data_IF_045186494639
#
_entry.id   IF_045186494639
#
_cell.length_a   1.000
_cell.length_b   1.000
_cell.length_c   1.000
_cell.angle_alpha   90.00
_cell.angle_beta   90.00
_cell.angle_gamma   90.00
#
_symmetry.space_group_name_H-M   'P 1'
#
loop_
_entity.id
_entity.type
_entity.pdbx_description
1 polymer ?
#
# COMPACT_ATOMS: atom_id res chain seq x y z
N UNK A 1 -6.87 -2.05 -31.04
CA UNK A 1 -7.44 -2.18 -32.57
C UNK A 1 -8.20 -3.70 -32.34
N UNK A 2 -9.36 -4.32 -33.13
CA UNK A 2 -9.59 -5.40 -33.30
C UNK A 2 -8.81 -6.18 -33.74
N UNK A 3 -8.73 -7.42 -32.95
CA UNK A 3 -7.74 -8.28 -33.32
C UNK A 3 -7.61 -9.28 -35.54
N UNK A 4 -8.72 -9.02 -35.76
CA UNK A 4 -9.06 -8.98 -37.31
C UNK A 4 -8.49 -8.04 -37.89
N UNK A 5 -8.23 -6.74 -37.54
CA UNK A 5 -7.35 -5.58 -38.37
C UNK A 5 -6.05 -5.78 -37.90
N UNK A 6 -5.59 -6.19 -37.02
CA UNK A 6 -4.09 -6.56 -36.41
C UNK A 6 -3.82 -8.11 -37.43
N UNK A 7 -4.67 -9.40 -37.71
CA UNK A 7 -4.08 -9.99 -38.37
C UNK A 7 -4.15 -10.14 -39.89
N UNK A 8 -5.22 -9.04 -40.48
CA UNK A 8 -4.63 -8.62 -41.66
C UNK A 8 -3.60 -7.79 -41.73
N UNK A 9 -3.40 -6.26 -41.23
CA UNK A 9 -1.71 -6.25 -41.48
C UNK A 9 -0.73 -7.18 -40.94
N UNK A 10 -1.07 -7.96 -40.66
CA UNK A 10 0.25 -9.39 -40.16
C UNK A 10 0.46 -10.03 -41.77
N UNK A 11 -0.71 -10.09 -42.59
CA UNK A 11 -0.84 -10.95 -43.45
C UNK A 11 -0.16 -9.79 -44.76
N UNK A 12 -0.10 -8.46 -44.04
CA UNK A 12 0.39 -7.90 -45.49
C UNK A 12 1.44 -7.77 -46.71
N UNK A 13 2.18 -7.86 -47.39
CA UNK A 13 2.89 -8.76 -47.99
C UNK A 13 4.64 -7.35 -47.53
N UNK A 14 4.01 -7.17 -47.41
CA UNK A 14 5.24 -5.51 -47.18
C UNK A 14 5.88 -5.74 -45.24
N UNK A 15 4.81 -5.83 -44.57
CA UNK A 15 4.71 -6.11 -43.30
C UNK A 15 5.86 -6.78 -42.61
N UNK A 16 6.45 -6.18 -41.80
CA UNK A 16 7.82 -6.91 -40.37
C UNK A 16 7.54 -7.80 -40.88
N UNK A 17 6.46 -8.54 -40.48
CA UNK A 17 5.82 -10.34 -39.90
C UNK A 17 5.91 -11.24 -40.78
N UNK A 18 5.74 -10.64 -42.11
CA UNK A 18 6.21 -11.16 -43.31
C UNK A 18 7.57 -11.79 -43.71
N UNK A 19 8.07 -10.90 -43.82
CA UNK A 19 9.99 -10.42 -43.85
C UNK A 19 10.35 -11.92 -42.93
N UNK A 20 9.74 -11.53 -41.85
CA UNK A 20 10.25 -12.75 -40.50
C UNK A 20 10.35 -14.24 -41.36
N UNK A 21 9.05 -14.58 -42.40
CA UNK A 21 9.02 -15.61 -42.51
C UNK A 21 10.05 -15.73 -43.78
N UNK A 22 10.87 -15.13 -44.24
CA UNK A 22 11.49 -15.19 -45.97
C UNK A 22 13.03 -15.69 -45.50
N UNK A 23 13.89 -15.02 -44.09
CA UNK A 23 14.60 -15.13 -43.36
C UNK A 23 15.18 -17.18 -43.18
N UNK A 24 15.78 -16.80 -43.32
CA UNK A 24 16.81 -18.47 -43.01
C UNK A 24 16.82 -18.45 -41.72
N UNK A 25 16.19 -19.68 -41.26
CA UNK A 25 15.45 -20.46 -40.03
C UNK A 25 16.59 -19.68 -38.79
N UNK A 26 17.90 -19.95 -39.43
CA UNK A 26 18.72 -18.66 -37.75
C UNK A 26 18.86 -17.52 -37.54
N UNK A 27 18.68 -16.46 -38.56
CA UNK A 27 18.71 -15.15 -38.87
C UNK A 27 16.78 -14.98 -37.82
N UNK A 28 16.34 -15.88 -38.46
CA UNK A 28 14.84 -15.77 -37.80
C UNK A 28 14.67 -16.23 -36.28
N UNK A 29 15.25 -16.97 -36.36
CA UNK A 29 14.95 -17.26 -34.37
C UNK A 29 16.01 -16.20 -33.57
N UNK A 30 17.05 -16.13 -34.25
CA UNK A 30 17.67 -14.35 -33.50
C UNK A 30 17.00 -13.16 -33.69
N UNK A 31 16.04 -12.84 -34.58
CA UNK A 31 15.44 -11.42 -34.47
C UNK A 31 14.26 -12.00 -34.10
N UNK A 32 13.80 -13.08 -33.55
CA UNK A 32 12.83 -13.31 -33.08
C UNK A 32 12.77 -12.96 -31.61
N UNK A 33 14.20 -13.74 -30.85
CA UNK A 33 14.69 -13.58 -29.53
C UNK A 33 14.71 -12.45 -29.19
N UNK A 34 15.47 -11.43 -29.96
CA UNK A 34 15.54 -10.20 -29.77
C UNK A 34 14.14 -9.06 -29.94
N UNK A 35 13.31 -9.22 -30.53
CA UNK A 35 11.80 -8.83 -30.19
C UNK A 35 11.25 -9.36 -29.31
N UNK A 36 11.43 -10.27 -28.81
CA UNK A 36 10.61 -10.75 -27.40
C UNK A 36 11.64 -9.91 -26.42
N UNK A 37 13.10 -10.22 -26.43
CA UNK A 37 13.70 -9.46 -25.32
C UNK A 37 13.43 -7.82 -25.30
N UNK A 38 13.20 -7.01 -26.31
CA UNK A 38 13.07 -5.69 -26.61
C UNK A 38 11.41 -5.68 -26.00
N UNK A 39 10.52 -6.07 -26.63
CA UNK A 39 9.15 -6.21 -26.24
C UNK A 39 9.05 -6.73 -24.45
N UNK A 40 9.45 -7.45 -24.10
CA UNK A 40 9.44 -7.77 -22.58
C UNK A 40 10.17 -7.04 -21.67
N UNK A 41 11.46 -6.32 -22.32
CA UNK A 41 11.74 -5.41 -21.73
C UNK A 41 11.06 -3.67 -21.84
N UNK A 42 10.35 -3.64 -22.29
CA UNK A 42 9.36 -2.39 -22.76
C UNK A 42 8.31 -2.28 -22.19
N UNK A 43 7.68 -3.52 -21.92
CA UNK A 43 6.44 -3.95 -21.30
C UNK A 43 6.64 -4.01 -19.51
N UNK A 44 8.17 -4.83 -19.26
CA UNK A 44 8.23 -4.62 -17.36
C UNK A 44 8.90 -2.81 -17.70
N UNK A 45 9.58 -1.98 -17.90
CA UNK A 45 9.73 -0.55 -17.87
C UNK A 45 8.13 0.29 -17.70
N UNK A 46 7.11 -0.44 -18.83
CA UNK A 46 5.87 0.24 -18.65
C UNK A 46 5.26 0.17 -17.43
N UNK A 47 4.83 -1.41 -16.55
CA UNK A 47 4.48 -1.98 -15.86
C UNK A 47 5.44 -1.42 -14.26
N UNK A 48 6.37 -1.36 -14.65
CA UNK A 48 7.20 -0.19 -13.07
C UNK A 48 7.00 0.82 -13.43
N UNK A 49 6.46 1.72 -14.36
CA UNK A 49 6.32 3.35 -14.34
C UNK A 49 5.14 3.23 -13.95
N UNK A 50 3.94 2.81 -14.64
CA UNK A 50 2.78 2.34 -13.66
C UNK A 50 2.06 2.47 -12.15
N UNK A 51 3.36 1.34 -11.88
CA UNK A 51 3.64 1.12 -10.46
C UNK A 51 4.05 1.95 -9.52
N UNK A 52 5.10 2.76 -10.30
CA UNK A 52 5.75 4.10 -9.36
C UNK A 52 4.24 4.98 -9.38
N UNK A 53 3.69 5.16 -9.92
CA UNK A 53 2.38 5.94 -10.70
C UNK A 53 0.96 6.09 -9.69
N UNK A 54 1.00 4.55 -9.64
CA UNK A 54 0.08 3.95 -8.28
C UNK A 54 0.14 4.19 -6.79
N UNK A 55 1.82 4.36 -6.88
CA UNK A 55 2.63 3.80 -5.34
C UNK A 55 2.26 5.38 -5.09
N UNK A 56 2.72 6.43 -5.85
CA UNK A 56 2.70 8.08 -5.29
C UNK A 56 0.96 8.19 -5.06
N UNK A 57 -0.09 7.62 -5.94
CA UNK A 57 -1.29 8.12 -5.83
C UNK A 57 -1.85 7.39 -4.58
N UNK A 58 -1.41 5.95 -4.14
CA UNK A 58 -1.90 5.55 -2.88
C UNK A 58 -1.39 6.64 -2.01
N UNK A 59 -0.10 6.83 -1.87
CA UNK A 59 0.24 7.52 -0.71
C UNK A 59 -0.15 9.27 -1.09
N UNK A 60 -0.78 9.87 -1.72
CA UNK A 60 -0.85 10.87 -2.12
C UNK A 60 -2.60 10.97 -1.35
N UNK A 61 -3.30 9.56 -1.35
CA UNK A 61 -4.87 9.51 -0.88
C UNK A 61 -4.46 9.50 0.29
N UNK A 62 -3.68 8.43 0.54
CA UNK A 62 -3.59 8.27 2.38
C UNK A 62 -2.96 9.88 3.00
N UNK A 63 -2.25 10.96 2.70
CA UNK A 63 -1.85 12.23 2.73
C UNK A 63 -3.23 12.71 2.74
N UNK A 64 -4.43 12.55 2.01
CA UNK A 64 -5.38 13.58 2.02
C UNK A 64 -6.34 13.16 3.14
N UNK A 65 -6.59 11.49 3.00
CA UNK A 65 -7.57 10.78 4.55
C UNK A 65 -7.16 11.49 5.57
N UNK A 66 -5.49 11.18 5.80
CA UNK A 66 -5.01 11.63 6.98
C UNK A 66 -5.50 13.07 7.35
N UNK A 67 -5.17 13.87 6.43
CA UNK A 67 -5.49 15.55 6.74
C UNK A 67 -7.04 15.69 7.07
N UNK A 68 -8.56 14.80 6.55
CA UNK A 68 -9.74 14.79 6.66
C UNK A 68 -9.80 14.72 8.05
N UNK A 69 -8.88 13.07 8.63
CA UNK A 69 -9.16 12.31 9.49
C UNK A 69 -8.35 13.73 10.75
N UNK A 70 -7.76 14.34 10.74
CA UNK A 70 -6.98 15.36 11.71
C UNK A 70 -8.16 16.34 11.89
N UNK A 71 -8.47 16.61 11.11
CA UNK A 71 -9.55 17.71 10.69
C UNK A 71 -10.72 17.66 11.06
N UNK A 72 -11.42 16.78 11.46
CA UNK A 72 -12.10 15.81 11.84
C UNK A 72 -12.08 15.61 13.43
N UNK A 73 -10.89 15.17 13.84
CA UNK A 73 -10.79 14.55 15.33
C UNK A 73 -10.32 16.10 16.05
N UNK A 74 -9.79 17.72 14.99
CA UNK A 74 -9.67 18.43 15.96
C UNK A 74 -11.01 19.12 16.18
N UNK A 75 -12.24 18.95 15.24
CA UNK A 75 -13.56 20.07 15.63
C UNK A 75 -14.35 18.51 16.56
N UNK A 76 -14.11 17.08 16.94
CA UNK A 76 -14.70 15.96 17.57
C UNK A 76 -13.96 17.04 19.41
N UNK A 77 -12.76 16.94 18.98
CA UNK A 77 -11.69 17.59 20.83
C UNK A 77 -12.20 19.27 21.04
N UNK A 78 -12.50 20.07 19.97
CA UNK A 78 -13.38 21.14 20.32
C UNK A 78 -15.04 20.99 20.55
N UNK A 79 -15.21 19.99 20.31
CA UNK A 79 -17.15 19.56 21.00
C UNK A 79 -16.79 19.14 22.10
N UNK A 80 -15.95 18.47 22.41
CA UNK A 80 -15.42 18.33 23.89
C UNK A 80 -15.02 18.86 24.65
N UNK A 81 -14.63 19.77 24.83
CA UNK A 81 -13.37 20.71 25.28
C UNK A 81 -15.30 21.73 25.39
N UNK A 82 -15.81 22.14 24.11
CA UNK A 82 -16.94 22.71 24.69
C UNK A 82 -18.24 22.10 25.60
N UNK A 83 -18.64 21.09 25.67
CA UNK A 83 -19.02 20.29 26.37
C UNK A 83 -18.63 20.51 28.08
N UNK A 84 -17.10 20.32 28.19
CA UNK A 84 -16.12 20.62 29.38
C UNK A 84 -16.81 21.44 30.18
N UNK A 85 -16.82 23.00 29.00
CA UNK A 85 -16.84 23.94 29.34
C UNK A 85 -18.70 24.38 30.15
N UNK A 86 -19.70 23.72 29.19
CA UNK A 86 -20.77 24.04 29.83
C UNK A 86 -21.13 23.32 30.90
N UNK A 87 -20.46 22.11 31.03
CA UNK A 87 -20.60 21.38 32.60
C UNK A 87 -20.24 21.69 33.51
N UNK A 88 -18.93 22.77 33.51
CA UNK A 88 -18.40 23.75 34.57
C UNK A 88 -19.39 24.80 34.88
N UNK A 89 -19.86 25.28 34.17
CA UNK A 89 -20.30 26.33 34.19
C UNK A 89 -22.04 26.23 34.31
N UNK A 90 -22.48 24.80 34.61
CA UNK A 90 -23.93 24.53 34.60
C UNK A 90 -24.19 24.52 36.58
N UNK A 91 -24.59 25.53 36.82
CA UNK A 91 -24.58 26.37 38.32
C UNK A 91 -25.69 25.14 39.17
N UNK A 92 -27.01 24.57 38.55
CA UNK A 92 -27.87 23.75 38.88
C UNK A 92 -27.38 22.33 39.20
N UNK A 93 -27.10 22.07 38.83
CA UNK A 93 -26.26 20.60 39.28
C UNK A 93 -25.60 20.51 40.61
N UNK A 94 -25.34 19.53 41.12
CA UNK A 94 -24.62 19.07 42.32
C UNK A 94 -23.03 19.27 42.04
N UNK A 95 -22.12 19.39 42.80
CA UNK A 95 -20.82 19.72 42.41
C UNK A 95 -20.03 18.27 42.13
N UNK A 96 -20.78 16.91 42.60
CA UNK A 96 -20.66 15.36 42.85
C UNK A 96 -21.00 14.75 41.07
N UNK A 97 -21.84 15.26 41.13
CA UNK A 97 -22.06 14.96 39.25
C UNK A 97 -21.78 15.62 38.32
N UNK A 98 -21.37 16.35 38.47
CA UNK A 98 -20.57 17.28 37.84
C UNK A 98 -18.77 16.89 37.93
N UNK A 99 -18.34 16.18 39.13
CA UNK A 99 -16.89 15.64 38.71
C UNK A 99 -17.42 14.39 38.22
N UNK A 100 -17.75 13.60 38.03
CA UNK A 100 -18.59 12.25 37.81
C UNK A 100 -18.46 12.02 36.36
N UNK A 101 -19.26 13.35 35.59
CA UNK A 101 -19.58 13.18 33.79
C UNK A 101 -18.13 13.93 33.57
N UNK A 102 -17.95 15.08 34.19
CA UNK A 102 -16.08 15.06 33.72
C UNK A 102 -15.13 14.13 33.84
N UNK A 103 -15.41 13.08 34.82
CA UNK A 103 -14.49 11.85 34.74
C UNK A 103 -14.64 10.90 33.50
N UNK A 104 -16.11 10.66 33.29
CA UNK A 104 -16.59 9.68 32.27
C UNK A 104 -16.11 10.55 31.10
N UNK A 105 -16.22 11.80 30.28
CA UNK A 105 -15.39 12.51 29.26
C UNK A 105 -14.33 12.50 28.89
N UNK A 106 -13.51 12.56 30.34
CA UNK A 106 -12.02 12.47 30.12
C UNK A 106 -11.39 11.14 29.85
N UNK A 107 -12.31 10.31 30.41
CA UNK A 107 -11.78 8.87 30.31
C UNK A 107 -12.28 8.50 29.00
N UNK A 108 -12.86 9.15 27.87
CA UNK A 108 -12.88 8.97 26.50
C UNK A 108 -11.98 9.97 25.56
N UNK A 109 -10.90 10.73 26.53
CA UNK A 109 -9.72 11.19 25.71
C UNK A 109 -8.81 10.60 25.88
N UNK A 110 -8.58 9.38 26.28
CA UNK A 110 -7.23 8.53 26.53
C UNK A 110 -6.08 9.27 25.58
N UNK A 111 -4.79 9.07 26.57
CA UNK A 111 -3.62 9.76 26.25
C UNK A 111 -3.30 8.35 24.82
N UNK A 112 -3.69 8.63 23.59
CA UNK A 112 -2.76 8.89 22.53
C UNK A 112 -2.07 9.96 21.91
N UNK A 113 -0.49 9.57 22.21
CA UNK A 113 0.45 10.87 22.08
C UNK A 113 0.00 11.43 20.86
N UNK A 114 0.34 12.60 20.51
CA UNK A 114 0.24 13.07 19.15
C UNK A 114 1.06 12.13 18.03
N UNK A 115 0.10 11.56 17.34
CA UNK A 115 1.16 10.88 16.32
C UNK A 115 1.65 11.93 15.09
N UNK A 116 2.78 11.56 14.89
CA UNK A 116 3.41 12.71 14.41
C UNK A 116 2.25 12.64 12.53
N UNK A 117 2.22 13.74 12.06
CA UNK A 117 1.29 13.29 10.50
C UNK A 117 2.06 12.20 9.56
N UNK A 118 3.23 11.98 9.58
CA UNK A 118 3.46 10.91 9.03
C UNK A 118 3.63 9.29 9.54
N UNK A 119 3.34 9.68 10.93
CA UNK A 119 2.58 8.51 11.32
C UNK A 119 1.30 8.03 11.24
N UNK A 120 0.24 9.27 11.50
CA UNK A 120 -0.55 8.98 11.09
C UNK A 120 -0.71 9.05 9.67
N UNK A 121 -0.41 9.03 8.53
CA UNK A 121 -0.25 8.38 7.34
C UNK A 121 0.29 7.16 7.43
N UNK A 122 1.19 6.89 7.75
CA UNK A 122 1.80 4.82 8.22
C UNK A 122 0.33 4.49 8.11
N UNK A 123 -0.19 4.83 9.31
CA UNK A 123 -1.53 3.83 10.08
C UNK A 123 -2.46 4.10 8.88
N UNK A 124 -2.75 4.93 8.21
CA UNK A 124 -3.54 5.06 7.28
C UNK A 124 -3.52 4.16 6.00
N UNK A 125 -2.06 4.32 5.64
CA UNK A 125 -1.77 3.06 4.77
C UNK A 125 -1.61 1.58 5.25
N UNK A 126 -1.72 1.21 6.18
CA UNK A 126 -1.72 0.20 7.17
C UNK A 126 -3.44 -0.31 7.02
N UNK A 127 -4.32 0.91 7.43
CA UNK A 127 -5.55 0.37 7.50
C UNK A 127 -6.17 0.37 5.59
N UNK A 128 -5.58 0.74 4.83
CA UNK A 128 -6.05 0.69 3.77
C UNK A 128 -5.48 -0.45 2.96
N UNK A 129 -5.04 -1.65 3.19
CA UNK A 129 -4.42 -2.86 2.94
C UNK A 129 -4.90 -3.61 1.82
N UNK A 130 -5.82 -3.67 1.51
CA UNK A 130 -7.18 -4.26 -0.23
C UNK A 130 -5.96 -3.44 -0.84
N UNK A 131 -5.60 -2.13 -1.29
CA UNK A 131 -5.01 -1.54 -2.56
C UNK A 131 -3.91 -1.67 -2.51
N UNK A 132 -2.57 -1.57 -1.07
CA UNK A 132 -1.63 -2.38 -1.45
C UNK A 132 -1.70 -3.87 -1.74
N UNK A 133 -2.36 -4.95 -1.25
CA UNK A 133 -1.86 -5.85 -1.75
C UNK A 133 -2.55 -6.07 -3.21
N UNK A 134 -3.50 -5.25 -3.57
CA UNK A 134 -3.59 -5.40 -5.14
C UNK A 134 -2.41 -4.71 -6.42
N UNK A 135 -1.86 -3.79 -5.40
CA UNK A 135 -0.80 -3.41 -5.75
C UNK A 135 0.65 -4.25 -5.99
N UNK A 136 0.94 -4.92 -4.79
CA UNK A 136 1.69 -6.28 -4.47
C UNK A 136 1.49 -7.16 -5.23
N UNK A 137 0.49 -7.95 -5.66
CA UNK A 137 0.29 -9.03 -6.38
C UNK A 137 0.70 -9.14 -7.99
N UNK A 138 0.45 -7.93 -8.57
CA UNK A 138 0.83 -7.84 -9.90
C UNK A 138 2.95 -7.96 -9.82
N UNK A 139 2.93 -7.02 -8.82
CA UNK A 139 4.93 -6.94 -8.56
C UNK A 139 5.11 -8.53 -8.17
N UNK A 140 4.80 -9.17 -7.26
CA UNK A 140 5.25 -10.43 -7.28
C UNK A 140 5.29 -11.21 -7.88
N UNK A 141 4.58 -11.10 -9.27
CA UNK A 141 4.94 -12.02 -10.56
C UNK A 141 5.80 -11.58 -11.26
N UNK A 142 6.85 -10.46 -11.26
CA UNK A 142 7.89 -10.01 -11.69
C UNK A 142 8.42 -10.78 -11.08
N UNK A 143 9.76 -11.55 -12.24
CA UNK A 143 10.56 -12.89 -11.46
C UNK A 143 11.70 -11.69 -11.27
N UNK A 144 11.87 -11.08 -10.10
CA UNK A 144 12.69 -10.27 -9.86
C UNK A 144 13.82 -11.32 -9.37
N UNK A 145 15.25 -11.38 -10.42
CA UNK A 145 16.73 -11.38 -10.12
C UNK A 145 17.62 -11.21 -8.97
N UNK A 146 17.69 -12.15 -7.59
CA UNK A 146 18.80 -11.38 -6.78
C UNK A 146 17.62 -11.20 -5.96
N UNK A 147 16.92 -11.39 -5.11
CA UNK A 147 15.79 -10.96 -4.40
C UNK A 147 16.68 -11.41 -2.94
N UNK A 148 17.62 -11.60 -2.46
CA UNK A 148 18.45 -11.84 -1.24
C UNK A 148 19.11 -10.84 -0.81
N UNK A 149 19.71 -10.25 -2.38
CA UNK A 149 20.43 -9.01 -2.16
C UNK A 149 19.87 -7.32 -1.45
N UNK A 150 18.51 -7.31 -1.60
CA UNK A 150 17.67 -5.98 -1.32
C UNK A 150 16.66 -6.31 -0.62
N UNK A 151 16.39 -5.96 0.96
CA UNK A 151 15.54 -5.83 1.84
C UNK A 151 14.08 -5.77 1.26
N UNK A 152 14.36 -4.88 0.54
CA UNK A 152 12.65 -4.81 0.02
C UNK A 152 11.82 -6.11 -0.67
N UNK A 153 13.21 -6.50 -1.56
CA UNK A 153 12.66 -8.10 -2.04
C UNK A 153 12.30 -8.90 -1.12
N UNK A 154 13.32 -9.21 -0.12
CA UNK A 154 12.84 -10.26 0.64
C UNK A 154 11.69 -9.73 1.48
N UNK A 155 11.16 -8.71 1.92
CA UNK A 155 10.23 -8.51 2.52
C UNK A 155 8.74 -8.71 1.42
N UNK A 156 8.75 -8.39 0.26
CA UNK A 156 7.88 -8.66 -0.71
C UNK A 156 7.66 -10.24 -1.30
N UNK A 157 8.71 -11.37 -1.07
CA UNK A 157 9.01 -12.39 -1.08
C UNK A 157 8.11 -13.04 0.44
N UNK A 158 8.38 -12.46 1.15
CA UNK A 158 7.86 -13.06 2.79
C UNK A 158 6.52 -12.43 2.61
N UNK A 159 6.04 -11.51 2.38
CA UNK A 159 4.74 -11.27 2.52
C UNK A 159 3.95 -11.98 1.65
N UNK A 160 4.68 -12.47 0.32
CA UNK A 160 4.27 -13.74 -0.54
C UNK A 160 3.84 -14.78 -0.05
N UNK A 161 4.61 -15.39 0.43
CA UNK A 161 5.13 -16.55 1.30
C UNK A 161 3.54 -16.54 2.51
N UNK A 162 3.54 -15.63 3.36
CA UNK A 162 2.57 -15.44 4.21
C UNK A 162 1.13 -15.55 3.06
N UNK A 163 0.87 -14.84 2.56
CA UNK A 163 -0.41 -14.38 1.75
C UNK A 163 -0.98 -15.86 0.98
N UNK A 164 0.08 -16.69 0.35
CA UNK A 164 0.30 -18.31 -0.44
C UNK A 164 -0.18 -19.08 0.33
N UNK A 165 0.06 -19.03 1.74
CA UNK A 165 -0.31 -19.77 3.19
C UNK A 165 -1.75 -19.32 3.52
N UNK A 166 -2.48 -18.53 3.73
CA UNK A 166 -3.30 -17.77 4.16
C UNK A 166 -3.55 -17.22 5.35
N UNK A 167 -2.30 -17.09 5.59
CA UNK A 167 -1.38 -16.32 6.83
C UNK A 167 -3.02 -15.20 6.63
N UNK A 168 -3.55 -14.38 7.85
CA UNK A 168 -3.80 -13.17 8.23
C UNK A 168 -3.02 -12.49 9.45
N UNK A 169 -2.61 -13.18 10.31
CA UNK A 169 -1.51 -12.72 11.36
C UNK A 169 -0.29 -12.72 10.77
N UNK A 170 0.82 -11.64 11.10
CA UNK A 170 2.68 -11.84 10.95
C UNK A 170 2.74 -12.97 12.15
N UNK A 171 3.53 -13.94 12.24
CA UNK A 171 4.37 -14.89 13.02
C UNK A 171 5.13 -14.07 14.19
N UNK A 172 5.03 -14.62 15.27
CA UNK A 172 6.24 -13.60 16.23
C UNK A 172 7.34 -13.55 15.83
N UNK A 173 8.02 -14.97 15.29
CA UNK A 173 9.34 -15.02 15.25
C UNK A 173 10.13 -14.53 13.52
N UNK A 174 8.62 -13.42 13.28
CA UNK A 174 9.17 -13.44 11.68
C UNK A 174 9.79 -11.88 12.18
N UNK A 175 11.60 -12.54 11.33
CA UNK A 175 12.55 -11.47 11.14
C UNK A 175 12.36 -10.94 9.73
N UNK A 176 12.03 -9.73 9.73
CA UNK A 176 11.95 -9.00 8.38
C UNK A 176 12.49 -7.66 8.34
N UNK A 177 13.83 -7.09 7.47
CA UNK A 177 14.32 -6.25 7.49
C UNK A 177 13.62 -5.09 7.44
N UNK A 178 12.82 -4.30 8.51
CA UNK A 178 12.09 -3.24 8.32
C UNK A 178 12.43 -1.95 8.63
N UNK A 179 12.04 -0.58 7.94
CA UNK A 179 13.17 0.36 8.62
C UNK A 179 12.02 0.68 9.52
N UNK A 180 12.88 1.96 9.91
CA UNK A 180 12.81 1.92 11.29
C UNK A 180 11.18 3.16 11.73
N UNK A 181 10.93 4.10 10.71
CA UNK A 181 9.61 4.14 10.49
C UNK A 181 8.60 3.32 10.48
N UNK A 182 8.87 2.30 10.49
CA UNK A 182 7.50 1.44 10.20
C UNK A 182 7.92 -0.14 11.40
N UNK A 183 8.59 0.41 12.09
CA UNK A 183 9.57 -1.01 13.22
C UNK A 183 8.23 -1.06 14.07
N UNK A 184 7.55 0.26 15.22
CA UNK A 184 6.48 0.07 15.94
C UNK A 184 5.03 -0.37 15.37
N UNK A 185 4.96 -0.26 14.25
CA UNK A 185 3.39 -0.66 13.44
C UNK A 185 3.62 -2.44 13.12
N UNK A 186 4.77 -2.76 13.28
CA UNK A 186 5.65 -4.42 12.91
C UNK A 186 5.14 -4.82 14.20
N UNK A 187 5.71 -4.55 15.16
CA UNK A 187 6.25 -4.99 16.36
C UNK A 187 4.96 -4.82 17.62
N UNK A 188 4.18 -4.46 17.04
CA UNK A 188 2.80 -4.02 17.61
C UNK A 188 1.98 -5.20 18.59
N UNK A 189 1.51 -5.38 19.24
CA UNK A 189 0.30 -6.61 20.16
C UNK A 189 -0.16 -7.32 18.78
N UNK A 190 -0.75 -6.29 17.74
CA UNK A 190 -1.96 -6.64 16.94
C UNK A 190 -1.15 -7.68 16.00
N UNK A 191 -1.42 -8.67 15.70
CA UNK A 191 -0.56 -9.36 14.46
C UNK A 191 -1.25 -9.26 13.50
N UNK A 192 -2.45 -8.67 13.56
CA UNK A 192 -2.95 -9.17 11.71
C UNK A 192 -2.55 -7.44 11.42
N UNK A 193 -2.38 -6.54 12.54
CA UNK A 193 -2.52 -4.81 11.81
C UNK A 193 -0.87 -5.16 11.40
N UNK A 194 0.16 -6.36 12.23
CA UNK A 194 1.64 -5.81 12.40
C UNK A 194 1.74 -6.45 10.48
N UNK A 195 1.32 -7.72 10.01
CA UNK A 195 1.16 -7.81 8.78
C UNK A 195 0.64 -6.89 7.99
N UNK A 196 -0.60 -6.06 8.14
CA UNK A 196 -0.62 -5.47 7.16
C UNK A 196 0.37 -3.71 7.23
N UNK A 197 0.96 -4.01 8.41
CA UNK A 197 1.81 -2.87 8.34
C UNK A 197 3.31 -3.35 7.29
N UNK A 198 4.09 -4.39 7.35
CA UNK A 198 4.17 -4.99 6.76
C UNK A 198 4.36 -4.88 5.14
N UNK A 199 3.02 -5.08 4.91
CA UNK A 199 2.10 -5.05 3.38
C UNK A 199 2.72 -3.77 2.63
N UNK A 200 2.68 -2.68 3.98
CA UNK A 200 2.60 -1.19 3.29
C UNK A 200 3.85 -0.16 3.09
#
# INVERSE_FOLDING_TARGET
>A
MPIEKQRAYAAHPGSPSCKVRELKASTRTIELIFFLRVTLLELTDALLYQTGRRVSDLVRQAYGRTTVRQARSAIEYRQQLVAIRTLVHDSERTAQERLDDRDKLLEHLVDRPPASHAASVRETLTDDHHRIRNLLAPLRKLGFVERDAEPSLRQLDRGGTLHDSGATELPPDCDVPVSCAWHDLVQGDDRARALRALEA
#
